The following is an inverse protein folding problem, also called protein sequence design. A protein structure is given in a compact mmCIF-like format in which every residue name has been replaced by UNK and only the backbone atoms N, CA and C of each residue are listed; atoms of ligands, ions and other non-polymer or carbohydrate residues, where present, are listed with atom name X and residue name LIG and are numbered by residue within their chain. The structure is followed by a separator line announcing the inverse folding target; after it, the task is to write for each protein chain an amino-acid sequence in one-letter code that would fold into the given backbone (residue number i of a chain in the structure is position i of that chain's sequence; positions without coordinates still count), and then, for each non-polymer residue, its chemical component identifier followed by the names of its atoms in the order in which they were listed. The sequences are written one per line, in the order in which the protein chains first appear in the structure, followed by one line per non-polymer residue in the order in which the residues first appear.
data_IF_971985089673
#
_entry.id   IF_971985089673
#
_cell.length_a   1.000
_cell.length_b   1.000
_cell.length_c   1.000
_cell.angle_alpha   90.00
_cell.angle_beta   90.00
_cell.angle_gamma   90.00
#
_symmetry.space_group_name_H-M   'P 1'
#
loop_
_entity.id
_entity.type
_entity.pdbx_description
1 polymer ?
#
# COMPACT_ATOMS: atom_id res chain seq x y z
N UNK A 1 -24.96 35.00 8.87
CA UNK A 1 -25.42 33.52 8.63
C UNK A 1 -24.85 33.06 9.45
N UNK A 2 -25.99 32.11 10.14
CA UNK A 2 -24.92 31.46 11.37
C UNK A 2 -24.78 30.40 11.07
N UNK A 3 -23.50 29.79 10.65
CA UNK A 3 -23.29 28.48 10.05
C UNK A 3 -23.24 27.63 11.49
N UNK A 4 -23.96 26.91 11.94
CA UNK A 4 -23.77 25.83 12.70
C UNK A 4 -23.31 24.77 12.58
N UNK A 5 -21.40 24.43 13.20
CA UNK A 5 -21.19 23.71 12.28
C UNK A 5 -21.88 22.07 12.65
N UNK A 6 -22.24 21.37 12.12
CA UNK A 6 -22.53 20.05 11.85
C UNK A 6 -22.06 18.86 12.12
N UNK A 7 -21.52 18.19 12.65
CA UNK A 7 -20.54 17.01 12.88
C UNK A 7 -21.42 15.95 12.01
N UNK A 8 -20.54 15.44 11.09
CA UNK A 8 -20.66 14.54 10.15
C UNK A 8 -21.76 12.98 11.17
N UNK A 9 -22.03 11.71 10.62
CA UNK A 9 -22.60 11.01 11.58
C UNK A 9 -21.38 9.92 11.52
N UNK A 10 -21.22 9.95 10.30
CA UNK A 10 -19.67 9.23 10.44
C UNK A 10 -18.49 9.15 11.28
N UNK A 11 -18.39 10.38 11.38
CA UNK A 11 -17.03 10.67 11.89
C UNK A 11 -17.75 11.33 13.70
N UNK A 12 -18.58 11.22 13.99
CA UNK A 12 -19.83 11.00 15.05
C UNK A 12 -19.33 9.51 15.85
N UNK A 13 -20.15 8.14 14.76
CA UNK A 13 -19.46 7.21 14.91
C UNK A 13 -18.58 6.80 15.43
N UNK A 14 -17.27 7.26 15.06
CA UNK A 14 -16.08 6.66 14.77
C UNK A 14 -15.69 7.29 16.33
N UNK A 15 -15.86 8.45 16.56
CA UNK A 15 -16.32 9.19 17.84
C UNK A 15 -15.90 8.10 18.86
N UNK A 16 -17.22 8.24 19.09
CA UNK A 16 -18.49 7.07 20.02
C UNK A 16 -17.97 5.81 20.31
N UNK A 17 -17.03 5.24 19.56
CA UNK A 17 -16.48 3.65 19.02
C UNK A 17 -15.36 3.79 19.78
N UNK A 18 -14.73 4.83 19.29
CA UNK A 18 -13.05 4.69 19.95
C UNK A 18 -13.35 5.17 21.47
N UNK A 19 -14.30 6.13 21.64
CA UNK A 19 -14.37 6.67 23.16
C UNK A 19 -15.01 5.21 24.09
N UNK A 20 -14.87 4.74 23.32
CA UNK A 20 -15.52 3.44 24.18
C UNK A 20 -13.93 2.84 25.04
N UNK A 21 -14.03 2.64 26.61
CA UNK A 21 -13.22 1.67 27.47
C UNK A 21 -12.73 0.93 26.58
N UNK A 22 -11.30 0.48 26.11
CA UNK A 22 -10.00 -0.21 25.37
C UNK A 22 -10.13 -0.58 24.45
N UNK A 23 -11.08 0.27 23.35
CA UNK A 23 -11.30 0.29 22.00
C UNK A 23 -9.98 0.92 21.23
N UNK A 24 -9.53 1.98 21.81
CA UNK A 24 -9.03 2.79 21.00
C UNK A 24 -6.83 1.94 21.35
N UNK A 25 -7.22 1.32 22.77
CA UNK A 25 -5.66 0.65 23.00
C UNK A 25 -5.23 -0.52 21.70
N UNK A 26 -7.01 -2.12 21.96
CA UNK A 26 -6.95 -2.75 21.36
C UNK A 26 -6.54 -2.27 19.51
N UNK A 27 -7.30 -0.90 19.41
CA UNK A 27 -7.02 -1.19 17.78
C UNK A 27 -5.29 -0.02 17.81
N UNK A 28 -4.89 0.30 18.40
CA UNK A 28 -3.60 0.90 18.80
C UNK A 28 -2.57 -0.25 18.84
N UNK A 29 -2.50 -1.35 19.16
CA UNK A 29 -1.88 -2.39 19.13
C UNK A 29 -2.28 -3.30 17.64
N UNK A 30 -3.21 -3.22 17.05
CA UNK A 30 -3.37 -3.95 16.04
C UNK A 30 -2.89 -2.72 14.77
N UNK A 31 -3.11 -1.76 14.94
CA UNK A 31 -1.77 -0.85 14.15
C UNK A 31 -0.83 -1.16 13.61
N UNK A 32 -0.14 -2.14 14.58
CA UNK A 32 1.61 -2.14 14.70
C UNK A 32 1.60 -3.96 13.63
N UNK A 33 0.72 -4.51 14.22
CA UNK A 33 0.42 -5.74 13.73
C UNK A 33 -0.58 -6.79 14.37
N UNK A 34 -1.11 -7.50 13.28
CA UNK A 34 -1.15 -8.91 13.30
C UNK A 34 -1.49 -9.18 15.26
N UNK A 35 -2.36 -10.04 16.19
CA UNK A 35 -1.98 -10.45 17.34
C UNK A 35 -2.56 -11.34 17.90
N UNK A 36 -2.47 -11.93 18.77
CA UNK A 36 -3.47 -13.37 19.05
C UNK A 36 -4.14 -12.46 20.51
N UNK A 37 -5.13 -13.28 21.06
CA UNK A 37 -5.84 -13.02 22.24
C UNK A 37 -5.21 -12.29 23.25
N UNK A 38 -4.07 -13.34 23.75
CA UNK A 38 -3.25 -13.54 24.89
C UNK A 38 -1.60 -12.41 24.53
N UNK A 39 -1.46 -11.81 23.50
CA UNK A 39 -0.89 -10.82 22.71
C UNK A 39 -1.46 -9.50 23.21
N UNK A 40 -2.89 -9.24 23.05
CA UNK A 40 -3.33 -7.98 22.92
C UNK A 40 -4.13 -7.88 24.60
N UNK A 41 -4.35 -9.25 25.46
CA UNK A 41 -4.34 -9.12 26.44
C UNK A 41 -3.19 -9.01 27.76
N UNK A 42 -2.10 -9.25 27.12
CA UNK A 42 -1.03 -8.88 27.60
C UNK A 42 -0.34 -7.64 27.54
N UNK A 43 -0.50 -6.94 26.04
CA UNK A 43 -0.45 -5.63 25.59
C UNK A 43 -1.04 -4.22 26.17
N UNK A 44 -2.31 -4.66 26.94
CA UNK A 44 -3.47 -4.02 27.89
C UNK A 44 -3.60 -4.28 28.96
N UNK A 45 -2.90 -3.50 30.00
CA UNK A 45 -2.82 -3.45 31.69
C UNK A 45 -4.23 -3.66 31.87
N UNK A 46 -4.50 -3.71 32.84
CA UNK A 46 -6.33 -4.32 33.50
C UNK A 46 -7.36 -4.30 33.28
N UNK A 47 -7.05 -4.61 31.02
CA UNK A 47 -8.33 -5.39 30.61
C UNK A 47 -8.54 -6.57 31.12
N UNK A 48 -10.06 -7.13 31.38
CA UNK A 48 -9.97 -8.39 31.77
C UNK A 48 -10.29 -9.14 30.39
N UNK A 49 -10.38 -10.80 30.16
CA UNK A 49 -10.78 -11.34 29.13
C UNK A 49 -12.13 -11.44 28.48
N UNK A 50 -13.18 -11.26 29.74
CA UNK A 50 -14.45 -10.86 29.11
C UNK A 50 -14.41 -9.40 28.80
N UNK A 51 -13.94 -8.11 29.32
CA UNK A 51 -13.95 -7.34 28.12
C UNK A 51 -13.39 -7.19 26.19
N UNK A 52 -12.19 -7.63 26.96
CA UNK A 52 -11.63 -7.94 25.68
C UNK A 52 -12.52 -8.44 24.86
N UNK A 53 -12.69 -9.62 24.86
CA UNK A 53 -13.92 -10.58 23.93
C UNK A 53 -14.99 -9.72 23.52
N UNK A 54 -15.54 -9.11 24.24
CA UNK A 54 -16.88 -7.85 23.99
C UNK A 54 -16.31 -7.02 23.40
N UNK A 55 -14.97 -6.11 22.99
CA UNK A 55 -14.67 -5.38 22.24
C UNK A 55 -13.88 -5.88 21.22
N UNK A 56 -13.51 -6.77 21.07
CA UNK A 56 -13.21 -7.34 19.57
C UNK A 56 -14.18 -8.20 18.92
N UNK A 57 -15.38 -8.57 19.82
CA UNK A 57 -16.82 -8.68 19.13
C UNK A 57 -16.95 -7.27 18.65
N UNK A 58 -17.62 -6.34 19.45
CA UNK A 58 -18.04 -5.22 19.01
C UNK A 58 -17.38 -4.45 17.45
N UNK A 59 -16.05 -4.57 17.16
CA UNK A 59 -14.67 -3.93 16.76
C UNK A 59 -15.32 -5.42 15.06
N UNK A 60 -15.30 -6.55 15.20
CA UNK A 60 -15.74 -7.18 14.13
C UNK A 60 -16.71 -6.83 13.74
N UNK A 61 -17.96 -6.61 14.45
CA UNK A 61 -19.33 -6.07 14.10
C UNK A 61 -19.44 -5.15 13.68
N UNK A 62 -18.33 -3.58 13.73
CA UNK A 62 -18.40 -2.70 13.34
C UNK A 62 -17.45 -2.62 11.84
N UNK A 63 -16.86 -3.74 11.68
CA UNK A 63 -16.00 -3.89 10.25
C UNK A 63 -14.66 -4.06 10.61
N UNK A 64 -14.40 -3.52 11.98
CA UNK A 64 -12.91 -2.52 12.56
C UNK A 64 -11.95 -3.56 12.37
N UNK A 65 -12.29 -4.74 12.98
CA UNK A 65 -11.41 -5.56 13.05
C UNK A 65 -11.74 -6.88 12.54
N UNK A 66 -10.94 -7.89 12.19
CA UNK A 66 -11.16 -9.04 11.57
C UNK A 66 -10.83 -10.27 12.54
N UNK A 67 -11.27 -11.68 12.11
CA UNK A 67 -10.85 -12.65 13.37
C UNK A 67 -10.38 -13.60 12.08
N UNK A 68 -9.39 -14.37 12.14
CA UNK A 68 -8.67 -15.02 11.49
C UNK A 68 -8.96 -17.01 12.17
N UNK A 69 -9.00 -17.52 11.80
CA UNK A 69 -8.82 -19.39 12.17
C UNK A 69 -7.77 -19.42 11.30
N UNK A 70 -6.42 -19.66 12.09
CA UNK A 70 -5.58 -19.83 11.75
C UNK A 70 -5.01 -22.00 11.39
N UNK A 71 -5.48 -22.47 10.88
CA UNK A 71 -5.60 -23.96 10.84
C UNK A 71 -4.03 -24.59 11.03
N UNK A 72 -3.22 -24.28 11.84
CA UNK A 72 -2.05 -24.68 12.30
C UNK A 72 -1.84 -26.09 13.12
N UNK A 73 -0.97 -26.44 13.31
CA UNK A 73 -1.00 -27.64 15.20
C UNK A 73 -0.31 -26.90 16.00
N UNK A 74 -0.85 -26.20 17.35
CA UNK A 74 -2.20 -26.20 17.14
C UNK A 74 -3.12 -24.78 16.68
N UNK A 75 -4.12 -25.37 16.63
CA UNK A 75 -5.15 -23.96 15.94
C UNK A 75 -5.18 -22.97 16.49
N UNK A 76 -4.68 -21.74 15.52
CA UNK A 76 -4.77 -20.94 16.61
C UNK A 76 -5.84 -19.21 15.96
N UNK A 77 -5.99 -18.63 16.87
CA UNK A 77 -6.73 -17.60 16.29
C UNK A 77 -6.21 -16.04 16.24
N UNK A 78 -6.14 -15.07 15.34
CA UNK A 78 -5.24 -13.92 15.13
C UNK A 78 -6.85 -12.84 14.81
N UNK A 79 -6.18 -11.99 15.46
CA UNK A 79 -6.97 -10.97 15.00
C UNK A 79 -5.89 -9.33 14.27
N UNK A 80 -6.69 -8.87 13.61
CA UNK A 80 -5.89 -7.74 12.47
C UNK A 80 -7.20 -6.97 12.72
N UNK A 81 -6.61 -5.25 12.68
CA UNK A 81 -7.65 -4.53 11.43
C UNK A 81 -8.02 -4.83 10.28
N UNK A 82 -9.49 -4.54 9.86
CA UNK A 82 -9.63 -5.17 8.96
C UNK A 82 -9.41 -5.01 7.71
N UNK A 83 -8.30 -3.79 7.57
CA UNK A 83 -7.69 -3.20 6.30
C UNK A 83 -6.42 -4.07 6.48
N UNK A 84 -5.80 -4.76 7.53
CA UNK A 84 -5.01 -5.44 8.05
C UNK A 84 -4.89 -7.01 7.91
N UNK A 85 -6.14 -7.55 7.85
CA UNK A 85 -7.11 -8.74 7.90
C UNK A 85 -6.21 -9.43 6.41
N UNK A 86 -6.23 -8.51 5.38
CA UNK A 86 -5.87 -9.20 4.85
C UNK A 86 -4.18 -8.10 3.82
N UNK A 87 -3.09 -8.45 3.64
CA UNK A 87 -2.40 -8.88 2.42
C UNK A 87 -1.36 -10.30 2.59
N UNK A 88 -1.29 -11.29 1.16
CA UNK A 88 -2.33 -10.71 0.07
C UNK A 88 -3.44 -11.62 -0.10
N UNK A 89 -4.62 -11.21 -0.32
CA UNK A 89 -5.28 -11.58 -1.54
C UNK A 89 -4.95 -10.85 -2.10
N UNK A 90 -3.99 -10.93 -3.23
CA UNK A 90 -3.61 -10.70 -4.24
C UNK A 90 -5.23 -11.63 -4.88
N UNK A 91 -6.04 -10.59 -5.69
CA UNK A 91 -7.09 -10.48 -6.67
C UNK A 91 -8.64 -11.39 -5.85
N UNK A 92 -8.50 -11.91 -4.87
CA UNK A 92 -9.55 -12.12 -4.31
C UNK A 92 -11.03 -11.34 -3.73
N UNK A 93 -11.59 -11.04 -4.81
CA UNK A 93 -12.75 -10.02 -4.75
C UNK A 93 -12.69 -8.70 -5.30
N UNK A 94 -11.47 -8.09 -4.87
CA UNK A 94 -11.14 -6.66 -5.65
C UNK A 94 -10.60 -6.80 -7.22
N UNK A 95 -12.11 -6.75 -7.96
CA UNK A 95 -11.67 -6.85 -9.04
C UNK A 95 -11.14 -5.12 -9.50
N UNK A 96 -11.12 -4.23 -9.01
CA UNK A 96 -10.62 -2.93 -8.96
C UNK A 96 -10.13 -2.37 -8.00
N UNK A 97 -8.94 -1.47 -8.44
CA UNK A 97 -8.26 -0.62 -7.40
C UNK A 97 -8.55 0.86 -8.31
N UNK A 98 -8.84 1.69 -7.28
CA UNK A 98 -8.55 3.06 -7.77
C UNK A 98 -7.63 4.07 -7.14
N UNK A 99 -6.85 5.02 -7.51
CA UNK A 99 -5.91 5.16 -7.65
C UNK A 99 -5.51 7.10 -8.38
N UNK A 100 -5.52 7.93 -7.21
CA UNK A 100 -5.89 9.18 -6.81
C UNK A 100 -4.32 9.72 -7.73
N UNK A 101 -4.44 10.35 -8.83
CA UNK A 101 -3.11 10.83 -9.57
C UNK A 101 -2.82 12.69 -8.81
N UNK A 102 -1.97 13.01 -8.43
CA UNK A 102 -2.00 14.59 -8.30
C UNK A 102 -2.43 15.52 -9.30
N UNK A 103 -2.87 15.41 -9.88
CA UNK A 103 -4.13 16.35 -10.93
C UNK A 103 -5.60 16.15 -10.07
N UNK A 104 -5.83 14.85 -9.11
CA UNK A 104 -7.19 14.72 -8.85
C UNK A 104 -7.72 13.90 -9.39
N UNK A 105 -7.38 13.67 -10.63
CA UNK A 105 -7.59 12.42 -11.43
C UNK A 105 -7.57 11.00 -11.20
N UNK A 106 -9.04 10.47 -11.07
CA UNK A 106 -9.20 8.85 -10.16
C UNK A 106 -9.10 8.08 -11.15
N UNK A 107 -8.24 7.23 -11.31
CA UNK A 107 -8.07 6.55 -12.06
C UNK A 107 -8.58 5.14 -11.56
N UNK A 108 -9.57 4.36 -12.00
CA UNK A 108 -9.55 2.67 -11.71
C UNK A 108 -9.00 1.94 -12.80
N UNK A 109 -8.90 0.56 -12.16
CA UNK A 109 -7.47 -0.31 -12.59
C UNK A 109 -8.29 -1.45 -12.27
N UNK A 110 -8.92 -1.88 -13.44
CA UNK A 110 -9.67 -3.42 -13.51
C UNK A 110 -8.15 -4.55 -13.76
N UNK A 111 -8.47 -6.03 -13.12
CA UNK A 111 -7.29 -6.60 -12.74
C UNK A 111 -7.86 -7.60 -13.62
N UNK A 112 -6.20 -8.13 -14.18
CA UNK A 112 -6.70 -8.76 -15.46
C UNK A 112 -5.63 -10.21 -15.67
N UNK A 113 -4.82 -10.27 -14.11
CA UNK A 113 -3.87 -11.34 -14.10
C UNK A 113 -3.73 -11.20 -12.11
N UNK A 114 -2.87 -12.33 -11.39
CA UNK A 114 -2.24 -12.08 -10.65
C UNK A 114 -0.90 -13.20 -10.29
N UNK A 115 -0.03 -13.08 -10.14
CA UNK A 115 1.37 -13.94 -10.34
C UNK A 115 1.65 -13.53 -8.70
N UNK A 116 1.43 -14.81 -8.07
CA UNK A 116 1.83 -15.05 -6.18
C UNK A 116 3.11 -15.69 -6.53
N UNK A 117 4.07 -14.92 -5.37
CA UNK A 117 5.33 -15.75 -5.03
C UNK A 117 5.53 -15.55 -3.47
N UNK A 118 6.54 -16.05 -2.80
CA UNK A 118 6.46 -16.54 -1.30
C UNK A 118 6.26 -15.05 -0.72
N UNK A 119 6.83 -14.00 -1.31
CA UNK A 119 7.22 -12.48 -0.45
C UNK A 119 6.52 -11.54 -0.92
N UNK A 120 5.79 -11.56 -1.82
CA UNK A 120 5.32 -10.69 -2.71
C UNK A 120 4.30 -11.15 -4.30
N UNK A 121 3.25 -10.68 -4.11
CA UNK A 121 2.30 -10.86 -6.32
C UNK A 121 2.57 -9.86 -6.21
N UNK A 122 2.58 -10.24 -7.88
CA UNK A 122 2.71 -9.30 -9.30
C UNK A 122 1.27 -9.11 -9.49
N UNK A 123 0.09 -8.16 -9.05
CA UNK A 123 -1.05 -7.71 -9.65
C UNK A 123 -0.84 -7.25 -11.37
N UNK A 124 -1.48 -7.55 -12.16
CA UNK A 124 -1.21 -7.26 -13.72
C UNK A 124 -3.20 -6.46 -13.19
N UNK A 125 -3.31 -4.95 -14.39
CA UNK A 125 -4.37 -4.64 -14.68
C UNK A 125 -4.41 -3.91 -15.68
N UNK A 126 -5.77 -3.34 -15.81
CA UNK A 126 -5.92 -2.41 -17.28
C UNK A 126 -6.62 -1.23 -16.42
N UNK A 127 -6.51 0.11 -16.56
CA UNK A 127 -7.02 1.30 -16.63
C UNK A 127 -8.31 1.39 -17.17
N UNK A 128 -9.10 1.29 -16.70
CA UNK A 128 -10.54 1.91 -17.20
C UNK A 128 -10.81 3.01 -18.20
N UNK A 129 -11.37 2.62 -19.34
CA UNK A 129 -11.87 3.50 -20.39
C UNK A 129 -10.17 3.43 -21.16
N UNK A 130 -8.89 3.54 -20.97
CA UNK A 130 -7.93 3.65 -21.56
C UNK A 130 -7.42 2.28 -21.96
N UNK A 131 -7.59 1.27 -21.08
CA UNK A 131 -6.85 -0.27 -21.48
C UNK A 131 -5.45 -0.05 -21.11
N UNK A 132 -4.94 0.82 -20.81
CA UNK A 132 -3.71 0.77 -20.40
C UNK A 132 -3.08 0.22 -19.37
N UNK A 133 -1.78 -0.98 -19.19
CA UNK A 133 -1.86 -1.78 -18.79
C UNK A 133 -0.72 -1.33 -17.43
N UNK A 134 -1.17 -2.22 -16.47
CA UNK A 134 -0.65 -1.80 -15.45
C UNK A 134 -0.12 -3.04 -14.34
N UNK A 135 1.13 -2.82 -13.98
CA UNK A 135 1.80 -3.89 -12.90
C UNK A 135 2.27 -3.10 -11.56
N UNK A 136 1.47 -3.92 -10.76
CA UNK A 136 1.82 -3.52 -9.43
C UNK A 136 2.11 -5.05 -8.45
N UNK A 137 3.68 -4.54 -8.00
CA UNK A 137 4.43 -5.07 -6.98
C UNK A 137 3.93 -5.35 -5.66
N UNK A 138 3.13 -6.45 -4.93
CA UNK A 138 2.95 -5.79 -4.10
C UNK A 138 3.03 -6.98 -2.22
N UNK A 139 3.91 -6.74 -1.20
CA UNK A 139 4.49 -7.39 -0.34
C UNK A 139 3.05 -7.42 0.68
N UNK A 140 3.58 -8.81 1.37
CA UNK A 140 2.51 -9.23 2.74
C UNK A 140 2.24 -7.90 3.90
N UNK A 141 3.61 -7.08 3.71
CA UNK A 141 3.40 -6.03 5.06
C UNK A 141 2.44 -5.14 4.35
N UNK A 142 1.81 -5.07 3.58
CA UNK A 142 1.00 -3.81 2.47
C UNK A 142 1.41 -2.80 1.96
N UNK A 143 2.77 -2.93 1.54
CA UNK A 143 3.60 -2.16 0.50
C UNK A 143 3.53 -3.05 -0.50
N UNK A 144 3.15 -1.62 -1.53
CA UNK A 144 2.55 -1.78 -3.24
C UNK A 144 3.80 -0.82 -3.70
N UNK A 145 4.12 -0.96 -5.06
CA UNK A 145 5.14 -0.36 -5.78
C UNK A 145 4.33 -0.72 -7.08
N UNK A 146 4.41 0.31 -8.10
CA UNK A 146 4.14 -0.06 -9.06
C UNK A 146 4.23 1.04 -10.22
N UNK A 147 3.94 0.89 -11.52
CA UNK A 147 3.70 2.28 -12.65
C UNK A 147 2.40 2.09 -13.04
N UNK A 148 1.64 3.52 -13.49
CA UNK A 148 0.37 3.82 -14.71
C UNK A 148 0.51 4.31 -15.49
N UNK A 149 0.54 4.26 -16.67
CA UNK A 149 0.22 4.98 -17.55
C UNK A 149 -1.12 6.10 -18.27
N UNK A 150 -1.45 7.17 -18.48
CA UNK A 150 -2.45 7.92 -18.39
C UNK A 150 -2.30 9.04 -19.00
N UNK A 151 -3.10 9.44 -20.05
CA UNK A 151 -3.11 10.83 -21.02
C UNK A 151 -1.39 10.88 -21.56
N UNK A 152 -1.00 9.79 -21.74
CA UNK A 152 0.54 10.11 -22.35
C UNK A 152 1.62 10.31 -20.72
N UNK A 153 1.54 10.65 -19.75
CA UNK A 153 2.21 11.06 -18.29
C UNK A 153 2.33 9.26 -17.67
N UNK A 154 3.87 8.80 -17.51
CA UNK A 154 4.22 7.84 -16.67
C UNK A 154 3.83 8.51 -14.68
N UNK A 155 3.13 7.12 -14.57
CA UNK A 155 2.81 7.82 -12.88
C UNK A 155 3.93 6.55 -12.01
N UNK A 156 4.42 6.93 -11.21
CA UNK A 156 4.78 5.92 -10.02
C UNK A 156 3.90 6.07 -8.69
N UNK A 157 3.65 5.04 -8.62
CA UNK A 157 2.80 4.17 -7.34
C UNK A 157 3.91 3.81 -6.31
N UNK A 158 4.14 4.87 -5.40
CA UNK A 158 5.14 4.78 -4.68
C UNK A 158 4.47 4.57 -2.52
N UNK A 159 4.91 3.56 -1.61
CA UNK A 159 4.62 3.81 -0.48
C UNK A 159 5.50 5.00 -0.02
N UNK A 160 4.29 6.01 0.76
CA UNK A 160 5.18 6.81 1.84
C UNK A 160 4.71 6.54 2.83
N UNK A 161 5.83 5.90 3.80
CA UNK A 161 5.56 6.01 5.31
C UNK A 161 4.05 5.60 6.08
N UNK A 162 3.92 4.37 6.35
CA UNK A 162 2.29 4.58 6.12
C UNK A 162 1.59 3.80 5.57
N UNK A 163 0.24 3.88 5.78
CA UNK A 163 -0.84 3.34 4.39
C UNK A 163 -1.03 4.07 3.60
N UNK A 164 -0.12 5.41 3.16
CA UNK A 164 -0.51 6.43 2.27
C UNK A 164 0.44 6.06 0.86
N UNK A 165 0.14 5.92 0.07
CA UNK A 165 0.66 5.82 -1.44
C UNK A 165 0.38 6.81 -2.11
N UNK A 166 1.43 7.41 -2.52
CA UNK A 166 1.59 8.87 -3.58
C UNK A 166 1.93 8.19 -5.05
N UNK A 167 1.13 8.59 -5.66
CA UNK A 167 0.88 8.44 -7.21
C UNK A 167 1.70 9.96 -7.83
N UNK A 168 2.56 9.33 -7.93
CA UNK A 168 3.78 10.90 -8.05
C UNK A 168 4.08 10.34 -10.16
N UNK A 169 3.64 11.85 -10.69
CA UNK A 169 3.89 12.08 -12.06
C UNK A 169 5.22 12.00 -11.97
N UNK A 170 5.98 11.30 -13.39
CA UNK A 170 7.35 11.04 -13.57
C UNK A 170 7.32 11.87 -14.45
N UNK A 171 7.63 13.62 -14.38
CA UNK A 171 7.96 14.20 -15.33
C UNK A 171 9.54 13.82 -16.10
N UNK A 172 9.35 13.73 -17.33
CA UNK A 172 11.20 13.63 -18.07
C UNK A 172 12.25 14.15 -17.34
N UNK A 173 11.70 15.23 -16.67
CA UNK A 173 13.00 16.26 -15.82
C UNK A 173 13.45 15.32 -14.35
N UNK A 174 12.58 14.03 -14.19
CA UNK A 174 12.73 13.82 -12.41
C UNK A 174 13.39 12.11 -12.98
N UNK A 175 13.38 11.49 -14.23
CA UNK A 175 13.63 10.19 -14.55
C UNK A 175 15.20 10.10 -14.56
N UNK A 176 15.64 9.27 -13.82
CA UNK A 176 17.04 8.51 -13.41
C UNK A 176 17.66 8.65 -14.71
N UNK A 177 18.85 8.85 -15.26
CA UNK A 177 19.48 8.76 -16.29
C UNK A 177 19.93 7.00 -16.48
N UNK A 178 18.96 6.16 -17.80
CA UNK A 178 19.22 5.26 -17.94
C UNK A 178 20.21 4.24 -17.56
N UNK A 179 21.13 4.77 -17.62
CA UNK A 179 22.34 4.53 -16.74
C UNK A 179 23.19 5.05 -16.11
N UNK A 180 24.15 4.30 -15.08
CA UNK A 180 24.96 5.63 -13.74
C UNK A 180 26.01 6.12 -14.58
N UNK A 181 26.49 7.91 -14.90
CA UNK A 181 28.01 7.65 -15.24
C UNK A 181 28.98 6.82 -14.51
N UNK A 182 29.74 6.43 -15.51
CA UNK A 182 30.90 5.55 -15.55
C UNK A 182 31.83 6.51 -14.96
N UNK A 183 32.59 6.29 -13.86
CA UNK A 183 33.55 6.65 -12.89
C UNK A 183 34.67 6.81 -13.85
N UNK A 184 35.32 8.24 -13.59
CA UNK A 184 36.52 8.67 -14.06
C UNK A 184 37.76 7.65 -14.48
N UNK A 185 37.77 6.98 -13.49
CA UNK A 185 38.62 5.21 -12.85
C UNK A 185 38.56 4.79 -14.09
N UNK A 186 37.22 4.24 -14.35
CA UNK A 186 36.91 3.26 -15.32
C UNK A 186 36.68 3.82 -16.56
N UNK A 187 36.49 5.12 -16.80
CA UNK A 187 36.72 5.13 -18.49
C UNK A 187 38.08 5.66 -18.28
N UNK A 188 39.32 6.09 -17.92
CA UNK A 188 40.65 5.65 -18.30
C UNK A 188 41.06 4.47 -18.51
N UNK A 189 40.08 3.30 -18.44
CA UNK A 189 40.86 2.40 -18.22
C UNK A 189 40.24 1.90 -19.56
N UNK A 190 38.94 2.55 -20.30
CA UNK A 190 38.42 2.05 -21.60
C UNK A 190 38.75 3.47 -22.53
N UNK A 191 39.84 3.63 -23.30
CA UNK A 191 40.31 4.47 -24.02
C UNK A 191 38.68 5.40 -25.31
N UNK A 192 38.12 4.11 -25.94
CA UNK A 192 37.24 4.04 -26.37
C UNK A 192 35.64 4.31 -26.05
N UNK A 193 35.50 4.68 -25.00
CA UNK A 193 34.26 5.02 -24.11
C UNK A 193 34.26 6.34 -23.17
N UNK A 194 35.60 6.77 -23.24
CA UNK A 194 36.19 7.95 -22.66
C UNK A 194 35.41 9.45 -22.85
N UNK A 195 34.55 9.40 -24.27
CA UNK A 195 33.97 10.77 -25.21
C UNK A 195 32.72 10.01 -25.19
N UNK A 196 32.28 9.14 -24.77
CA UNK A 196 30.93 8.65 -25.16
C UNK A 196 29.91 8.86 -24.43
N UNK A 197 28.86 9.74 -25.26
CA UNK A 197 27.79 10.51 -24.40
C UNK A 197 26.55 9.46 -23.40
N UNK A 198 26.95 8.25 -24.06
CA UNK A 198 26.03 7.02 -23.12
C UNK A 198 26.87 6.94 -21.96
N UNK A 199 27.99 6.97 -22.00
CA UNK A 199 29.25 6.56 -20.71
C UNK A 199 29.66 7.54 -19.61
N UNK A 200 29.07 8.63 -20.17
CA UNK A 200 29.71 9.97 -19.53
C UNK A 200 28.35 10.72 -18.93
N UNK A 201 27.25 11.13 -19.99
CA UNK A 201 26.27 11.30 -19.58
C UNK A 201 24.96 10.42 -18.64
N UNK A 202 25.30 8.87 -19.01
CA UNK A 202 24.24 8.16 -18.73
C UNK A 202 22.96 8.14 -19.31
N UNK A 203 22.75 8.85 -20.68
CA UNK A 203 21.57 9.47 -21.44
C UNK A 203 21.95 8.73 -22.51
N UNK A 204 20.82 7.79 -23.62
CA UNK A 204 21.06 7.81 -24.57
C UNK A 204 19.59 7.97 -25.39
N UNK A 205 19.56 9.52 -25.15
CA UNK A 205 18.54 10.39 -26.22
C UNK A 205 19.62 10.35 -27.60
N UNK A 206 20.21 10.74 -27.50
CA UNK A 206 21.45 11.01 -28.70
C UNK A 206 21.46 9.96 -29.80
N UNK A 207 21.04 8.17 -29.14
CA UNK A 207 21.04 7.25 -30.00
C UNK A 207 20.04 6.77 -30.82
N UNK A 208 18.57 7.79 -30.73
CA UNK A 208 17.55 7.68 -31.03
C UNK A 208 17.84 8.47 -32.99
N UNK A 209 17.25 7.23 -33.61
CA UNK A 209 17.63 8.01 -34.91
C UNK A 209 16.66 9.14 -35.53
#
# INVERSE_FOLDING_TARGET
MNHRPLVCASFHRAVELIDRRWSGAIIFLLLKSTARFADLRAGIPGITDRMLSERLHELEGEGIVSRTVIPDTPVRVEYALTKDANTPAASQGVAKIAVQLSDNTLLTITRTGVDVKPRMAIWHGTVDGTDAPVTIMWWPDGRMTGTVQHAARLYSIRHLGGKLHAVVEMGEDRMPPEHAPMSPAKRAQHAHLADDPLVTQGDSSSLRP
#
